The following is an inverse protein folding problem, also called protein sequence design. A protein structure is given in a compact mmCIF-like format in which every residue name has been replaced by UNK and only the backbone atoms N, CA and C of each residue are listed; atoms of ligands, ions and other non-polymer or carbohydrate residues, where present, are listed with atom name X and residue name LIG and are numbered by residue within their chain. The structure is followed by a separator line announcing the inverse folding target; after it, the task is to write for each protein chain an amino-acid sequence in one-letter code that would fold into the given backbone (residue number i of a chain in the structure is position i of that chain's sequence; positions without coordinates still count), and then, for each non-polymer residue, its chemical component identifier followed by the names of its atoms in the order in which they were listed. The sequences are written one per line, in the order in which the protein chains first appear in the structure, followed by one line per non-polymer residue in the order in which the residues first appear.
data_IF_109697349486
#
_entry.id   IF_109697349486
#
_cell.length_a   1.000
_cell.length_b   1.000
_cell.length_c   1.000
_cell.angle_alpha   90.00
_cell.angle_beta   90.00
_cell.angle_gamma   90.00
#
_symmetry.space_group_name_H-M   'P 1'
#
loop_
_entity.id
_entity.type
_entity.pdbx_description
1 polymer ?
#
# COMPACT_ATOMS: atom_id res chain seq x y z
N UNK A 1 2.68 -5.36 -6.16
CA UNK A 1 1.21 -6.47 -5.88
C UNK A 1 1.70 -6.94 -4.76
N UNK A 2 0.55 -7.77 -4.21
CA UNK A 2 0.61 -8.92 -3.29
C UNK A 2 0.05 -9.85 -4.03
N UNK A 3 -0.17 -11.27 -3.90
CA UNK A 3 -1.03 -12.34 -4.10
C UNK A 3 -2.16 -12.31 -2.99
N UNK A 4 -2.23 -13.58 -2.19
CA UNK A 4 -2.70 -13.66 -1.26
C UNK A 4 -2.01 -13.15 0.02
N UNK A 5 -2.29 -12.18 0.49
CA UNK A 5 -1.37 -11.40 2.12
C UNK A 5 -2.05 -12.40 3.06
N UNK A 6 -1.46 -12.51 4.01
CA UNK A 6 -1.04 -13.34 5.28
C UNK A 6 -0.87 -11.94 6.65
N UNK A 7 -0.66 -12.39 7.69
CA UNK A 7 -0.19 -11.87 8.76
C UNK A 7 1.43 -11.42 8.67
N UNK A 8 1.73 -12.56 8.61
CA UNK A 8 3.54 -12.54 8.29
C UNK A 8 3.89 -11.67 6.59
N UNK A 9 3.00 -11.82 5.84
CA UNK A 9 3.31 -10.54 4.90
C UNK A 9 4.21 -9.44 4.98
N UNK A 10 3.35 -8.43 6.34
CA UNK A 10 3.49 -6.59 6.43
C UNK A 10 5.06 -6.82 7.56
N UNK A 11 5.89 -8.28 7.95
CA UNK A 11 6.55 -8.71 8.95
C UNK A 11 7.77 -8.84 8.30
N UNK A 12 7.64 -9.83 7.17
CA UNK A 12 8.52 -10.83 5.85
C UNK A 12 8.60 -10.31 4.42
N UNK A 13 7.97 -10.60 3.56
CA UNK A 13 7.80 -10.35 2.48
C UNK A 13 8.00 -9.01 1.82
N UNK A 14 6.73 -8.57 2.27
CA UNK A 14 6.86 -7.04 2.27
C UNK A 14 8.11 -6.06 2.21
N UNK A 15 8.73 -6.16 3.52
CA UNK A 15 10.05 -5.35 3.42
C UNK A 15 11.18 -5.77 3.45
N UNK A 16 10.97 -6.95 3.10
CA UNK A 16 12.37 -7.50 1.82
C UNK A 16 12.23 -7.37 0.50
N UNK A 17 10.83 -7.08 0.09
CA UNK A 17 10.58 -6.25 -1.48
C UNK A 17 10.30 -4.85 -0.86
N UNK A 18 10.67 -4.17 -0.29
CA UNK A 18 10.92 -2.63 0.10
C UNK A 18 12.23 -2.24 0.14
N UNK A 19 13.11 -3.20 0.01
CA UNK A 19 14.84 -3.08 0.31
C UNK A 19 14.94 -3.29 -1.12
N UNK A 20 14.33 -4.53 -2.05
CA UNK A 20 14.69 -5.08 -3.31
C UNK A 20 14.26 -3.52 -4.61
N UNK A 21 13.42 -2.71 -3.89
CA UNK A 21 12.94 -1.87 -4.71
C UNK A 21 13.84 -0.64 -4.71
N UNK A 22 14.27 -0.17 -3.84
CA UNK A 22 15.84 0.75 -3.06
C UNK A 22 16.44 0.40 -3.53
N UNK A 23 17.27 -1.25 -3.65
CA UNK A 23 18.29 -1.19 -4.33
C UNK A 23 17.92 -1.53 -5.98
N UNK A 24 16.68 -1.72 -6.66
CA UNK A 24 16.80 -1.47 -7.92
C UNK A 24 16.32 -0.27 -8.36
N UNK A 25 16.22 1.15 -7.53
CA UNK A 25 16.13 2.33 -7.71
C UNK A 25 17.88 3.32 -7.47
N UNK A 26 18.12 2.30 -6.86
CA UNK A 26 20.06 2.51 -6.25
C UNK A 26 20.72 2.52 -7.58
N UNK A 27 20.64 1.29 -8.54
CA UNK A 27 21.28 1.17 -9.86
C UNK A 27 20.79 1.51 -11.05
N UNK A 28 19.77 2.91 -10.53
CA UNK A 28 18.80 3.76 -11.86
C UNK A 28 17.63 2.88 -12.39
N UNK A 29 17.23 2.05 -12.05
CA UNK A 29 16.07 1.46 -12.19
C UNK A 29 14.58 2.33 -11.55
N UNK A 30 13.51 1.63 -11.63
CA UNK A 30 12.30 1.97 -11.67
C UNK A 30 11.39 0.95 -10.99
N UNK A 31 10.65 1.07 -9.94
CA UNK A 31 9.69 0.16 -9.17
C UNK A 31 8.66 0.67 -8.52
N UNK A 32 7.40 0.43 -9.33
CA UNK A 32 5.92 0.29 -9.40
C UNK A 32 5.27 -0.26 -8.42
N UNK A 33 4.94 0.50 -7.20
CA UNK A 33 3.89 0.22 -6.35
C UNK A 33 2.19 0.26 -6.65
N UNK A 34 1.68 -0.63 -6.57
CA UNK A 34 -0.09 -0.36 -6.78
C UNK A 34 -0.96 -1.11 -5.57
N UNK A 35 -2.04 -1.55 -6.27
CA UNK A 35 -3.06 -1.53 -4.92
C UNK A 35 -3.48 -0.22 -4.22
N UNK A 36 -3.74 0.68 -4.96
CA UNK A 36 -4.26 1.71 -3.94
C UNK A 36 -5.09 1.18 -2.98
N UNK A 37 -6.19 0.67 -2.94
CA UNK A 37 -7.12 0.53 -1.89
C UNK A 37 -6.69 -0.32 -0.88
N UNK A 38 -5.50 -0.87 -0.92
CA UNK A 38 -4.23 -1.82 -0.36
C UNK A 38 -3.83 -0.94 0.93
N UNK A 39 -3.89 0.69 0.80
CA UNK A 39 -2.71 1.75 1.41
C UNK A 39 -3.68 2.45 1.93
N UNK A 40 -5.03 1.96 1.82
CA UNK A 40 -6.08 3.05 2.74
C UNK A 40 -6.27 3.20 4.62
N UNK A 41 -5.81 3.98 5.47
CA UNK A 41 -5.88 3.31 6.42
C UNK A 41 -4.01 4.17 6.97
N UNK A 42 -3.23 3.88 5.47
CA UNK A 42 -1.45 4.03 6.03
C UNK A 42 -0.94 4.91 4.66
N UNK A 43 -1.97 5.44 3.86
CA UNK A 43 -1.46 6.29 3.13
C UNK A 43 -0.65 7.13 3.67
N UNK A 44 -0.47 8.06 4.81
CA UNK A 44 0.21 9.07 4.97
C UNK A 44 1.82 8.79 5.05
N UNK A 45 2.17 7.67 5.51
CA UNK A 45 3.89 7.03 5.23
C UNK A 45 4.00 7.02 3.68
N UNK A 46 3.52 6.69 2.91
CA UNK A 46 3.60 7.06 1.34
C UNK A 46 4.02 8.58 1.20
N UNK A 47 2.73 9.57 1.84
CA UNK A 47 3.01 10.91 1.46
C UNK A 47 4.16 11.46 1.97
N UNK A 48 4.48 11.06 3.07
CA UNK A 48 5.62 11.67 3.90
C UNK A 48 7.37 11.47 2.99
N UNK A 49 7.02 10.23 1.94
CA UNK A 49 8.12 10.02 0.75
C UNK A 49 8.15 11.25 -0.12
N UNK A 50 6.83 11.74 -0.43
CA UNK A 50 7.08 12.51 -1.51
C UNK A 50 8.03 13.40 -1.46
N UNK A 51 8.68 13.76 -2.70
CA UNK A 51 9.74 14.14 -2.84
C UNK A 51 9.68 16.13 -2.82
N UNK A 52 8.49 16.37 -3.19
CA UNK A 52 8.19 17.61 -3.36
C UNK A 52 6.35 17.54 -3.09
N UNK A 53 6.27 18.76 -3.59
CA UNK A 53 4.52 19.08 -2.87
C UNK A 53 3.53 18.66 -4.01
N UNK A 54 4.34 18.90 -5.23
CA UNK A 54 3.29 18.31 -6.54
C UNK A 54 2.93 16.97 -6.61
N UNK A 55 4.25 16.55 -6.53
CA UNK A 55 4.20 14.64 -5.85
C UNK A 55 3.11 14.25 -4.79
N UNK A 56 3.18 15.28 -3.60
CA UNK A 56 2.18 14.67 -2.60
C UNK A 56 0.81 15.04 -3.00
N UNK A 57 0.60 16.28 -3.74
CA UNK A 57 -0.86 16.44 -4.34
C UNK A 57 -1.21 15.44 -5.34
N UNK A 58 -0.52 15.05 -6.25
CA UNK A 58 -0.59 14.30 -6.96
C UNK A 58 -1.27 12.90 -6.63
N UNK A 59 -0.69 12.21 -5.50
CA UNK A 59 -0.96 11.34 -4.35
C UNK A 59 -2.14 11.22 -3.38
N UNK A 60 -2.38 12.27 -3.19
CA UNK A 60 -3.23 12.58 -2.13
C UNK A 60 -4.67 12.79 -3.43
N UNK A 61 -4.21 13.48 -4.29
CA UNK A 61 -5.42 13.29 -5.49
C UNK A 61 -5.78 11.67 -6.12
N UNK A 62 -5.27 10.90 -5.90
CA UNK A 62 -5.00 9.45 -6.85
C UNK A 62 -5.60 8.75 -5.72
N UNK A 63 -5.60 8.89 -4.39
CA UNK A 63 -6.37 7.88 -3.32
C UNK A 63 -7.55 8.56 -2.96
N UNK A 64 -7.74 9.79 -3.24
CA UNK A 64 -9.50 10.51 -3.15
C UNK A 64 -10.22 9.64 -4.11
N UNK A 65 -9.32 9.82 -5.30
CA UNK A 65 -10.28 9.09 -6.46
C UNK A 65 -10.70 7.95 -6.22
N UNK A 66 -9.43 6.91 -5.71
CA UNK A 66 -9.86 5.56 -5.62
C UNK A 66 -10.71 5.90 -4.72
N UNK A 67 -11.01 6.40 -3.24
CA UNK A 67 -11.92 6.71 -2.14
C UNK A 67 -13.66 6.56 -2.66
N UNK A 68 -13.42 7.79 -3.78
CA UNK A 68 -14.60 8.34 -4.44
C UNK A 68 -15.41 6.77 -5.48
N UNK A 69 -14.37 6.30 -5.97
CA UNK A 69 -14.75 5.13 -6.83
C UNK A 69 -15.60 4.33 -5.89
N UNK A 70 -14.98 4.21 -5.01
CA UNK A 70 -15.46 2.96 -4.17
C UNK A 70 -17.24 3.54 -2.98
N UNK A 71 -17.37 4.76 -2.79
CA UNK A 71 -18.45 5.27 -2.60
C UNK A 71 -19.59 5.52 -3.68
N UNK A 72 -18.53 5.63 -5.10
CA UNK A 72 -19.93 5.47 -6.20
C UNK A 72 -20.24 4.39 -6.26
N UNK A 73 -19.91 3.12 -6.44
CA UNK A 73 -20.34 2.03 -6.41
C UNK A 73 -20.57 1.42 -5.05
N UNK A 74 -21.08 1.67 -4.49
CA UNK A 74 -21.67 1.43 -3.23
C UNK A 74 -21.08 0.31 -2.24
N UNK A 75 -19.61 0.21 -2.41
CA UNK A 75 -18.61 -0.42 -1.68
C UNK A 75 -17.82 0.22 -0.44
N UNK A 76 -17.55 -0.11 0.38
CA UNK A 76 -16.85 0.17 1.65
C UNK A 76 -15.71 0.22 1.41
N UNK A 77 -14.44 1.50 1.53
CA UNK A 77 -13.65 1.77 1.81
C UNK A 77 -12.99 1.44 2.57
N UNK A 78 -13.74 0.68 4.05
CA UNK A 78 -12.57 0.50 5.54
C UNK A 78 -12.69 -1.06 5.64
N UNK A 79 -13.54 -1.83 4.61
CA UNK A 79 -13.54 -3.25 4.82
C UNK A 79 -12.88 -3.73 3.72
N UNK A 80 -11.44 -3.79 3.58
CA UNK A 80 -10.59 -4.87 2.32
C UNK A 80 -9.90 -5.87 3.01
N UNK A 81 -9.87 -6.39 3.87
CA UNK A 81 -9.46 -8.10 4.16
C UNK A 81 -10.05 -8.64 4.13
N UNK A 82 -9.81 -9.77 2.66
CA UNK A 82 -10.80 -10.61 1.69
C UNK A 82 -10.71 -11.63 3.44
N UNK A 83 -12.13 -12.88 3.00
CA UNK A 83 -11.51 -13.63 3.93
C UNK A 83 -10.47 -14.99 3.73
N UNK A 84 -9.78 -15.10 2.72
CA UNK A 84 -8.44 -15.45 2.50
C UNK A 84 -7.79 -14.68 3.61
N UNK A 85 -7.76 -13.47 3.50
CA UNK A 85 -6.81 -12.84 3.95
C UNK A 85 -6.89 -12.69 6.09
N UNK A 86 -7.83 -12.88 5.90
CA UNK A 86 -8.61 -13.00 7.79
C UNK A 86 -8.27 -14.42 7.62
N UNK A 87 -8.47 -15.11 7.52
CA UNK A 87 -8.13 -16.20 7.68
C UNK A 87 -6.53 -16.71 7.67
N UNK A 88 -5.99 -15.67 6.58
CA UNK A 88 -4.52 -16.13 6.72
C UNK A 88 -3.75 -15.49 7.79
N UNK A 89 -4.50 -14.32 9.11
CA UNK A 89 -4.41 -13.73 10.40
C UNK A 89 -4.11 -11.87 10.00
N UNK A 90 -4.81 -11.70 8.78
CA UNK A 90 -5.12 -10.35 8.89
C UNK A 90 -6.16 -9.59 9.34
N UNK A 91 -6.59 -9.31 10.38
CA UNK A 91 -7.70 -9.37 11.20
C UNK A 91 -8.15 -7.34 10.55
N UNK A 92 -7.86 -6.51 10.59
CA UNK A 92 -7.89 -4.96 10.17
C UNK A 92 -7.64 -4.87 9.01
N UNK A 93 -7.89 -3.42 8.45
CA UNK A 93 -7.47 -3.15 6.99
C UNK A 93 -6.26 -2.54 7.25
N UNK A 94 -5.99 -2.08 8.74
CA UNK A 94 -4.86 -1.08 9.24
C UNK A 94 -3.57 -1.88 9.29
N UNK A 95 -3.93 -3.19 9.54
CA UNK A 95 -2.70 -4.35 9.48
C UNK A 95 -2.42 -4.83 8.37
N UNK A 96 -3.64 -4.91 6.89
CA UNK A 96 -2.84 -4.83 5.94
C UNK A 96 -2.62 -3.55 5.10
N UNK A 97 -2.71 -2.31 5.67
CA UNK A 97 -2.03 -1.09 5.03
C UNK A 97 -1.00 -0.70 5.07
N UNK A 98 -0.39 -0.86 6.50
CA UNK A 98 0.80 -1.14 6.99
C UNK A 98 1.53 -2.19 6.38
N UNK A 99 1.27 -2.89 6.58
CA UNK A 99 1.70 -4.45 5.82
C UNK A 99 2.15 -4.23 4.27
N UNK A 100 1.20 -3.07 3.52
CA UNK A 100 0.96 -3.16 2.15
C UNK A 100 2.30 -1.94 1.84
N UNK A 101 2.40 -1.24 2.27
CA UNK A 101 3.19 0.56 2.74
C UNK A 101 4.75 -0.14 2.78
N UNK A 102 4.96 -1.38 3.20
CA UNK A 102 6.46 -1.53 3.39
C UNK A 102 6.79 -2.12 2.19
N UNK A 103 5.98 -2.28 1.26
CA UNK A 103 6.59 -2.94 0.21
C UNK A 103 7.48 -1.75 -0.90
N UNK A 104 7.13 -0.39 -0.74
CA UNK A 104 7.74 1.18 -1.08
C UNK A 104 9.13 1.55 -0.94
N UNK A 105 9.89 0.12 0.44
CA UNK A 105 11.05 0.69 1.33
C UNK A 105 11.47 2.04 1.34
N UNK A 106 12.35 2.95 1.21
CA UNK A 106 12.62 3.69 2.04
C UNK A 106 13.83 5.39 1.11
N UNK A 107 13.45 4.65 0.03
CA UNK A 107 14.42 5.61 -1.14
C UNK A 107 13.91 6.99 -1.66
#
# INVERSE_FOLDING_TARGET
ECGGSDGLSGITANPMLGRFSDYVIANGGTTVLTEVPEMFGAEQLLMDHCRDEATFEKLVTMVNDFKQYFIAHDQPIYENPSPGNKAGGITTLEDKSLGCTQKAGSS
#
